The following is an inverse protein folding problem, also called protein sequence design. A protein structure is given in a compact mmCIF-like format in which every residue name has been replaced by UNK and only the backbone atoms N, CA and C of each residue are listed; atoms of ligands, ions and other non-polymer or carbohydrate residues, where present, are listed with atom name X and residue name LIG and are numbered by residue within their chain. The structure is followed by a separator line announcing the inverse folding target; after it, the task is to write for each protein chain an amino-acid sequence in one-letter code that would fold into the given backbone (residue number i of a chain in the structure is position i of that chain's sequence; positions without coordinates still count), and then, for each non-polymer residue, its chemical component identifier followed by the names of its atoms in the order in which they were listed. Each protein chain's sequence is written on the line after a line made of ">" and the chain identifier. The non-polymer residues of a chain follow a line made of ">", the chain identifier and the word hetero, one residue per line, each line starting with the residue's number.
data_IF_006472461040
#
_entry.id   IF_006472461040
#
_cell.length_a   1.000
_cell.length_b   1.000
_cell.length_c   1.000
_cell.angle_alpha   90.00
_cell.angle_beta   90.00
_cell.angle_gamma   90.00
#
_symmetry.space_group_name_H-M   'P 1'
#
loop_
_entity.id
_entity.type
_entity.pdbx_description
1 polymer ?
#
# COMPACT_ATOMS: atom_id res chain seq x y z
N UNK A 1 10.04 -22.46 6.05
CA UNK A 1 8.77 -23.46 5.97
C UNK A 1 7.76 -22.49 5.10
N UNK A 2 7.20 -22.82 4.38
CA UNK A 2 5.85 -22.50 4.05
C UNK A 2 4.37 -22.04 4.72
N UNK A 3 3.99 -20.55 4.69
CA UNK A 3 2.61 -20.50 5.28
C UNK A 3 1.51 -20.44 4.11
N UNK A 4 0.41 -21.02 4.04
CA UNK A 4 -0.48 -21.24 3.53
C UNK A 4 -1.48 -19.94 3.68
N UNK A 5 -1.97 -19.17 2.68
CA UNK A 5 -2.86 -17.79 3.11
C UNK A 5 -4.12 -18.16 2.70
N UNK A 6 -5.14 -17.96 2.89
CA UNK A 6 -6.71 -18.69 2.94
C UNK A 6 -7.56 -17.10 3.46
N UNK A 7 -8.58 -17.51 2.89
CA UNK A 7 -9.76 -16.22 3.33
C UNK A 7 -11.17 -16.83 4.15
N UNK A 8 -11.43 -16.39 4.89
CA UNK A 8 -12.78 -17.03 5.57
C UNK A 8 -13.90 -15.25 5.63
N UNK A 9 -14.82 -15.46 4.84
CA UNK A 9 -15.64 -14.49 4.68
C UNK A 9 -17.18 -15.48 5.81
N UNK A 10 -17.34 -14.36 7.12
CA UNK A 10 -18.05 -15.01 8.16
C UNK A 10 -19.30 -15.14 8.14
N UNK A 11 -19.73 -14.34 6.84
CA UNK A 11 -21.06 -14.26 6.44
C UNK A 11 -21.62 -15.59 5.54
N UNK A 12 -20.73 -16.52 4.91
CA UNK A 12 -20.83 -17.62 4.55
C UNK A 12 -20.42 -18.78 4.74
N UNK A 13 -19.69 -18.87 5.90
CA UNK A 13 -18.95 -19.98 6.83
C UNK A 13 -18.03 -20.63 6.53
N UNK A 14 -17.53 -21.88 6.96
CA UNK A 14 -16.43 -22.84 6.91
C UNK A 14 -16.58 -24.06 7.07
N UNK A 15 -15.64 -24.83 6.44
CA UNK A 15 -15.77 -26.08 6.95
C UNK A 15 -14.13 -26.64 6.80
N UNK A 16 -13.87 -28.11 6.92
CA UNK A 16 -12.71 -28.57 7.08
C UNK A 16 -11.97 -28.32 6.21
N UNK A 17 -10.99 -27.76 6.87
CA UNK A 17 -9.75 -27.25 5.94
C UNK A 17 -8.77 -28.61 5.39
N UNK A 18 -8.15 -29.22 4.14
CA UNK A 18 -7.41 -30.46 4.01
C UNK A 18 -6.28 -29.79 3.54
N UNK A 19 -5.59 -30.13 4.91
CA UNK A 19 -4.37 -29.67 5.26
C UNK A 19 -2.86 -30.20 3.92
N UNK A 20 -2.59 -29.44 3.35
CA UNK A 20 -1.56 -29.53 2.61
C UNK A 20 0.02 -29.55 2.70
N UNK A 21 0.77 -30.74 2.67
CA UNK A 21 2.06 -30.73 3.60
C UNK A 21 3.27 -30.25 3.15
N UNK A 22 2.91 -29.30 2.20
CA UNK A 22 4.08 -28.31 1.59
C UNK A 22 4.25 -27.10 2.61
N UNK A 23 2.96 -26.98 3.46
CA UNK A 23 2.73 -25.74 4.37
C UNK A 23 3.11 -26.05 5.83
N UNK A 24 3.68 -25.54 6.95
CA UNK A 24 3.38 -26.10 8.14
C UNK A 24 2.63 -25.38 8.72
N UNK A 25 2.16 -24.05 7.99
CA UNK A 25 1.20 -23.01 9.12
C UNK A 25 0.31 -22.53 7.95
N UNK A 26 -0.62 -22.22 8.78
CA UNK A 26 -1.95 -21.51 7.95
C UNK A 26 -2.44 -20.47 8.43
N UNK A 27 -2.52 -19.04 7.61
CA UNK A 27 -2.92 -18.12 7.85
C UNK A 27 -3.74 -17.60 7.05
N UNK A 28 -5.13 -16.84 8.16
CA UNK A 28 -6.60 -16.86 7.35
C UNK A 28 -7.00 -15.46 7.89
N UNK A 29 -7.27 -15.02 6.53
CA UNK A 29 -8.07 -13.74 6.81
C UNK A 29 -9.20 -13.76 6.60
N UNK A 30 -9.70 -13.11 7.98
CA UNK A 30 -11.07 -13.85 8.47
C UNK A 30 -12.09 -11.74 8.32
N UNK A 31 -12.75 -11.68 6.90
CA UNK A 31 -13.93 -11.11 6.63
C UNK A 31 -15.25 -10.78 7.37
N UNK A 32 -15.93 -10.08 7.32
CA UNK A 32 -17.57 -10.13 7.55
C UNK A 32 -18.08 -8.79 6.83
N UNK A 33 -19.18 -9.35 5.66
CA UNK A 33 -19.25 -8.50 4.82
C UNK A 33 -18.21 -7.51 3.66
N UNK A 34 -17.25 -8.60 3.79
CA UNK A 34 -15.97 -8.21 2.58
C UNK A 34 -15.27 -7.25 3.26
N UNK A 35 -15.41 -6.73 4.70
CA UNK A 35 -14.45 -6.11 4.95
C UNK A 35 -13.68 -6.98 6.34
N UNK A 36 -12.41 -6.58 6.24
CA UNK A 36 -11.42 -7.76 6.71
C UNK A 36 -11.13 -7.29 8.60
N UNK A 37 -11.06 -8.13 8.38
CA UNK A 37 -11.36 -8.26 10.58
C UNK A 37 -9.93 -8.30 11.24
N UNK A 38 -9.13 -9.43 10.44
CA UNK A 38 -7.87 -9.86 11.15
C UNK A 38 -7.53 -11.13 10.51
N UNK A 39 -6.26 -11.23 11.08
CA UNK A 39 -5.28 -12.92 10.54
C UNK A 39 -5.56 -13.37 11.75
N UNK A 40 -6.26 -14.83 11.67
CA UNK A 40 -6.06 -16.00 13.02
C UNK A 40 -4.69 -16.35 11.71
N UNK A 41 -3.75 -17.35 12.77
CA UNK A 41 -2.82 -18.37 12.71
C UNK A 41 -3.09 -19.67 13.12
N UNK A 42 -3.21 -20.47 12.02
CA UNK A 42 -2.72 -22.13 12.70
C UNK A 42 -1.89 -23.20 12.19
N UNK A 43 -1.78 -23.90 13.18
CA UNK A 43 -0.05 -24.92 13.23
C UNK A 43 -0.99 -26.45 12.21
N UNK A 44 -0.40 -26.34 11.13
CA UNK A 44 -0.51 -28.51 10.90
C UNK A 44 0.01 -29.03 11.96
N UNK A 45 -0.82 -29.61 12.83
CA UNK A 45 -0.29 -30.73 13.29
C UNK A 45 0.57 -32.26 13.17
N UNK A 46 0.29 -31.88 12.06
CA UNK A 46 0.43 -33.73 11.16
C UNK A 46 -0.76 -34.19 11.51
N UNK A 47 -1.51 -33.57 10.74
CA UNK A 47 -3.49 -33.89 10.35
C UNK A 47 -3.36 -34.12 9.45
N UNK A 48 -4.27 -34.82 8.66
CA UNK A 48 -4.60 -34.39 7.57
C UNK A 48 -6.17 -33.25 6.94
N UNK A 49 -6.42 -32.97 8.19
CA UNK A 49 -7.55 -32.07 8.42
C UNK A 49 -7.09 -30.91 9.35
N UNK A 50 -7.45 -29.57 9.39
CA UNK A 50 -7.69 -28.47 10.18
C UNK A 50 -9.33 -28.80 10.25
N UNK A 51 -9.87 -28.68 11.55
CA UNK A 51 -11.30 -28.66 11.88
C UNK A 51 -12.03 -27.64 11.62
N UNK A 52 -13.34 -27.54 11.22
CA UNK A 52 -14.50 -26.24 11.12
C UNK A 52 -14.05 -25.87 12.91
N UNK A 53 -14.51 -26.56 13.83
CA UNK A 53 -13.92 -26.24 15.38
C UNK A 53 -12.47 -25.88 15.61
N UNK A 54 -11.48 -26.16 14.93
CA UNK A 54 -10.45 -25.48 15.51
C UNK A 54 -10.23 -23.74 14.64
N UNK A 55 -10.73 -24.28 13.64
CA UNK A 55 -10.89 -22.43 12.96
C UNK A 55 -11.72 -21.64 13.83
N UNK A 56 -12.88 -22.41 14.51
CA UNK A 56 -13.44 -21.31 15.15
C UNK A 56 -13.10 -20.74 16.20
N UNK A 57 -12.50 -21.86 16.97
CA UNK A 57 -12.28 -22.21 18.20
C UNK A 57 -10.33 -20.93 18.29
N UNK A 58 -10.15 -20.57 17.03
CA UNK A 58 -8.90 -19.84 16.44
C UNK A 58 -9.54 -17.98 16.44
N UNK A 59 -10.63 -18.19 15.39
CA UNK A 59 -11.48 -17.51 15.29
C UNK A 59 -11.60 -16.45 16.75
N UNK A 60 -12.45 -17.10 17.45
CA UNK A 60 -12.39 -16.52 18.91
C UNK A 60 -11.78 -15.92 19.71
N UNK A 61 -10.97 -16.82 20.18
CA UNK A 61 -8.98 -16.46 20.65
C UNK A 61 -8.78 -15.42 20.28
N UNK A 62 -8.27 -15.27 18.71
CA UNK A 62 -7.57 -14.18 18.14
C UNK A 62 -8.60 -12.90 17.64
N UNK A 63 -9.73 -13.31 17.39
CA UNK A 63 -10.50 -11.95 16.69
C UNK A 63 -11.53 -11.63 17.56
N UNK A 64 -11.99 -12.27 18.55
CA UNK A 64 -12.85 -11.78 19.63
C UNK A 64 -13.58 -10.67 19.70
N UNK A 65 -12.43 -9.63 19.98
CA UNK A 65 -12.51 -8.04 20.19
C UNK A 65 -12.41 -7.70 19.19
N UNK A 66 -11.77 -7.65 18.12
CA UNK A 66 -11.89 -6.93 16.86
C UNK A 66 -13.52 -7.35 16.17
N UNK A 67 -14.01 -8.27 16.15
CA UNK A 67 -15.45 -8.99 16.06
C UNK A 67 -16.38 -7.93 16.68
N UNK A 68 -16.25 -8.13 17.81
CA UNK A 68 -17.32 -7.48 18.63
C UNK A 68 -16.77 -5.49 18.32
N UNK A 69 -16.03 -4.87 17.99
CA UNK A 69 -16.13 -3.83 17.86
C UNK A 69 -16.31 -3.67 16.40
N UNK A 70 -16.28 -4.09 15.26
CA UNK A 70 -16.89 -4.35 13.94
C UNK A 70 -18.80 -4.49 14.25
N UNK A 71 -18.73 -5.41 14.84
CA UNK A 71 -21.00 -5.11 15.30
C UNK A 71 -20.92 -3.64 16.12
N UNK A 72 -20.34 -3.68 16.80
CA UNK A 72 -20.47 -2.59 17.36
C UNK A 72 -20.41 -1.00 16.74
N UNK A 73 -19.47 -1.05 15.63
CA UNK A 73 -19.71 -0.04 14.89
C UNK A 73 -20.78 0.25 13.88
N UNK A 74 -21.15 -0.97 13.11
CA UNK A 74 -22.22 -1.58 12.56
C UNK A 74 -23.70 -0.72 12.99
N UNK A 75 -23.64 -1.49 14.49
CA UNK A 75 -25.10 -0.63 14.80
C UNK A 75 -25.60 0.88 15.06
N UNK A 76 -23.89 0.97 15.49
CA UNK A 76 -24.32 3.08 15.79
C UNK A 76 -24.00 3.40 14.69
N UNK A 77 -23.62 3.30 13.60
CA UNK A 77 -23.68 4.17 12.33
C UNK A 77 -24.64 3.54 11.77
N UNK A 78 -25.24 2.91 11.42
CA UNK A 78 -26.42 2.53 10.87
C UNK A 78 -26.41 2.78 9.20
N UNK A 79 -25.44 2.18 8.72
CA UNK A 79 -24.75 2.68 7.20
C UNK A 79 -25.46 1.25 6.32
N UNK A 80 -26.41 2.12 5.90
CA UNK A 80 -27.36 1.26 4.68
C UNK A 80 -26.62 2.08 3.27
N UNK A 81 -25.21 0.65 3.56
CA UNK A 81 -24.26 1.19 2.22
C UNK A 81 -24.69 0.63 0.85
N UNK A 82 -26.21 -0.26 0.87
CA UNK A 82 -26.90 -1.15 -0.63
C UNK A 82 -27.13 -0.29 -1.38
N UNK A 83 -27.27 1.21 -1.30
CA UNK A 83 -28.36 2.27 -2.24
C UNK A 83 -27.37 3.72 -2.55
N UNK A 84 -25.93 3.68 -2.54
CA UNK A 84 -25.02 4.57 -2.99
C UNK A 84 -24.91 4.69 -4.57
N UNK A 85 -25.40 5.76 -5.14
CA UNK A 85 -25.34 5.80 -6.40
C UNK A 85 -23.40 5.83 -6.98
N UNK A 86 -23.40 5.09 -8.06
CA UNK A 86 -21.86 4.54 -8.04
C UNK A 86 -21.18 5.81 -9.20
N UNK A 87 -20.39 6.37 -8.17
CA UNK A 87 -18.94 7.20 -8.84
C UNK A 87 -18.03 6.70 -10.02
N UNK A 88 -17.95 7.23 -10.95
CA UNK A 88 -16.94 7.18 -11.95
C UNK A 88 -16.02 6.83 -11.20
N UNK A 89 -14.65 5.68 -11.83
CA UNK A 89 -13.64 5.55 -11.01
C UNK A 89 -12.58 5.25 -12.01
N UNK A 90 -11.76 6.12 -12.40
CA UNK A 90 -10.33 5.91 -13.15
C UNK A 90 -9.12 5.01 -11.96
N UNK A 91 -9.09 3.62 -12.91
CA UNK A 91 -8.11 2.84 -12.29
C UNK A 91 -6.61 3.33 -13.20
N UNK A 92 -5.51 3.30 -12.11
CA UNK A 92 -4.56 3.78 -12.78
C UNK A 92 -3.44 2.99 -12.31
N UNK A 93 -3.19 1.89 -13.47
CA UNK A 93 -1.68 1.00 -13.00
C UNK A 93 -0.54 1.67 -13.86
N UNK A 94 0.42 1.58 -13.63
CA UNK A 94 2.09 1.88 -13.59
C UNK A 94 2.73 0.88 -13.55
N UNK A 95 3.31 0.53 -15.26
CA UNK A 95 4.44 -0.56 -15.21
C UNK A 95 5.51 0.06 -16.20
N UNK A 96 6.36 -1.06 -15.98
CA UNK A 96 7.99 -1.03 -16.76
C UNK A 96 8.40 -2.48 -16.98
N UNK A 97 8.43 -2.84 -18.02
CA UNK A 97 9.41 -3.84 -18.32
C UNK A 97 8.73 -5.31 -17.76
N UNK A 98 7.34 -5.27 -16.82
CA UNK A 98 6.86 -6.46 -16.21
C UNK A 98 5.82 -6.87 -16.65
N UNK A 99 5.52 -6.95 -17.96
CA UNK A 99 4.59 -7.85 -18.40
C UNK A 99 3.89 -9.51 -17.95
N UNK A 100 4.64 -10.12 -17.23
CA UNK A 100 4.67 -11.03 -16.64
C UNK A 100 3.72 -10.57 -15.24
N UNK A 101 3.35 -10.10 -14.80
CA UNK A 101 2.88 -9.14 -13.03
C UNK A 101 1.67 -8.66 -13.67
N UNK A 102 2.15 -7.89 -14.60
CA UNK A 102 0.70 -6.82 -15.15
C UNK A 102 -0.23 -8.46 -15.80
N UNK A 103 -0.29 -9.71 -16.29
CA UNK A 103 -1.07 -10.42 -16.41
C UNK A 103 -2.14 -10.08 -15.51
N UNK A 104 -1.61 -11.18 -14.18
CA UNK A 104 -2.17 -11.19 -12.95
C UNK A 104 -3.01 -9.76 -12.26
N UNK A 105 -2.28 -8.90 -12.47
CA UNK A 105 -3.29 -7.62 -12.08
C UNK A 105 -4.29 -7.00 -13.09
N UNK A 106 -4.35 -7.56 -14.31
CA UNK A 106 -5.38 -7.14 -15.18
C UNK A 106 -6.51 -8.19 -14.81
N UNK A 107 -6.05 -9.38 -14.77
CA UNK A 107 -7.03 -10.69 -14.40
C UNK A 107 -7.85 -10.63 -13.53
N UNK A 108 -7.38 -9.76 -12.48
CA UNK A 108 -7.74 -8.92 -11.07
C UNK A 108 -8.60 -8.08 -11.67
N UNK A 109 -8.45 -6.81 -12.12
CA UNK A 109 -9.10 -5.79 -12.67
C UNK A 109 -10.54 -5.89 -13.40
N UNK A 110 -10.42 -6.99 -14.34
CA UNK A 110 -11.24 -7.35 -14.96
C UNK A 110 -12.45 -7.90 -14.66
N UNK A 111 -12.28 -8.67 -13.20
CA UNK A 111 -12.99 -9.47 -12.83
C UNK A 111 -13.74 -8.11 -11.12
N UNK A 112 -13.51 -6.84 -11.13
CA UNK A 112 -14.21 -6.16 -10.17
C UNK A 112 -15.69 -6.42 -10.71
N UNK A 113 -16.11 -6.53 -9.51
CA UNK A 113 -18.19 -6.12 -9.15
C UNK A 113 -18.33 -4.80 -9.16
N UNK A 114 -17.79 -4.04 -10.16
CA UNK A 114 -17.86 -2.78 -10.23
C UNK A 114 -18.92 -2.11 -11.28
N UNK A 115 -19.73 -1.25 -12.08
CA UNK A 115 -20.14 -0.89 -13.25
C UNK A 115 -19.29 0.11 -14.14
N UNK A 116 -19.40 1.06 -12.97
CA UNK A 116 -18.80 2.38 -13.77
C UNK A 116 -17.26 2.77 -13.48
N UNK A 117 -16.34 1.88 -14.23
CA UNK A 117 -14.98 2.37 -14.00
C UNK A 117 -14.23 2.26 -15.52
N UNK A 118 -12.90 2.92 -15.80
CA UNK A 118 -12.36 2.68 -16.78
C UNK A 118 -10.46 2.26 -15.82
N UNK A 119 -10.01 1.52 -16.85
CA UNK A 119 -8.43 0.85 -16.54
C UNK A 119 -7.55 1.67 -17.64
N UNK A 120 -6.33 2.42 -17.06
CA UNK A 120 -5.47 3.15 -17.58
C UNK A 120 -4.24 2.18 -17.28
N UNK A 121 -3.31 1.73 -18.20
CA UNK A 121 -2.23 1.27 -18.15
C UNK A 121 -1.19 2.09 -18.65
N UNK A 122 -0.03 2.50 -18.11
CA UNK A 122 0.81 4.01 -17.60
C UNK A 122 1.96 2.85 -18.28
N UNK A 123 2.73 2.89 -19.00
CA UNK A 123 3.88 2.34 -19.57
C UNK A 123 4.89 2.91 -19.70
N UNK A 124 5.98 2.74 -18.22
CA UNK A 124 6.47 4.02 -17.89
C UNK A 124 8.23 3.86 -18.64
N UNK A 125 8.57 4.79 -19.29
CA UNK A 125 9.44 4.26 -20.14
C UNK A 125 10.20 2.92 -20.97
N UNK A 126 9.39 2.13 -21.54
CA UNK A 126 9.17 1.11 -21.58
C UNK A 126 10.19 0.86 -22.65
N UNK A 127 11.41 -0.07 -22.85
CA UNK A 127 12.61 -1.15 -23.53
C UNK A 127 11.48 -1.63 -24.67
N UNK A 128 10.53 -2.30 -24.43
CA UNK A 128 10.03 -2.82 -25.92
C UNK A 128 8.35 -2.35 -26.19
N UNK A 129 7.70 -3.13 -26.78
CA UNK A 129 6.28 -3.17 -27.30
C UNK A 129 5.56 -4.40 -26.32
N UNK A 130 6.45 -5.37 -25.75
CA UNK A 130 5.37 -6.52 -24.78
C UNK A 130 4.30 -5.84 -24.36
N UNK A 131 4.26 -4.90 -23.72
CA UNK A 131 2.91 -4.41 -22.75
C UNK A 131 2.12 -4.00 -23.42
N UNK A 132 2.44 -2.89 -24.33
CA UNK A 132 1.11 -2.57 -25.98
C UNK A 132 0.48 -3.51 -26.35
N UNK A 133 1.48 -5.47 -26.37
CA UNK A 133 1.16 -6.37 -27.19
C UNK A 133 -0.08 -6.96 -25.95
N UNK A 134 0.50 -6.92 -25.16
CA UNK A 134 -0.53 -7.70 -24.04
C UNK A 134 -1.91 -6.46 -23.56
N UNK A 135 -2.05 -5.12 -23.53
CA UNK A 135 -3.15 -4.17 -23.43
C UNK A 135 -3.73 -4.51 -24.50
N UNK A 136 -3.44 -4.76 -25.60
CA UNK A 136 -4.18 -5.14 -26.92
C UNK A 136 -5.74 -6.19 -26.72
N UNK A 137 -5.06 -7.10 -25.63
CA UNK A 137 -6.41 -7.97 -25.56
C UNK A 137 -7.18 -8.17 -24.48
N UNK A 138 -7.04 -6.83 -24.09
CA UNK A 138 -8.01 -6.61 -22.55
C UNK A 138 -8.70 -5.46 -23.06
N UNK A 139 -9.56 -4.63 -22.00
CA UNK A 139 -10.44 -3.39 -22.34
C UNK A 139 -9.96 -2.67 -21.57
N UNK A 140 -8.76 -2.41 -21.40
CA UNK A 140 -7.94 -1.22 -20.98
C UNK A 140 -7.36 -0.04 -21.99
N UNK A 141 -7.16 0.93 -21.47
CA UNK A 141 -6.23 2.38 -22.45
C UNK A 141 -4.95 2.05 -21.67
N UNK A 142 -3.90 1.80 -22.94
CA UNK A 142 -2.94 1.61 -22.94
C UNK A 142 -2.37 3.41 -23.18
N UNK A 143 -0.87 3.65 -22.82
CA UNK A 143 -0.72 5.23 -22.70
C UNK A 143 0.73 5.15 -22.28
N UNK A 144 1.62 5.43 -23.12
CA UNK A 144 3.17 5.28 -22.93
C UNK A 144 3.34 6.95 -22.17
N UNK A 145 4.61 6.67 -21.11
CA UNK A 145 4.91 7.86 -20.49
C UNK A 145 7.07 7.77 -21.10
N UNK A 146 7.26 8.52 -21.58
CA UNK A 146 8.35 8.35 -21.74
C UNK A 146 9.68 8.73 -20.62
N UNK A 147 9.51 9.19 -19.89
CA UNK A 147 9.75 10.01 -18.92
C UNK A 147 9.86 8.87 -18.14
N UNK A 148 11.54 8.36 -17.90
CA UNK A 148 11.70 7.79 -16.85
C UNK A 148 10.80 7.67 -15.41
N UNK A 149 10.39 7.21 -14.64
CA UNK A 149 10.02 7.32 -13.49
C UNK A 149 8.54 7.42 -12.74
N UNK A 150 8.36 6.23 -12.07
CA UNK A 150 6.94 5.65 -11.46
C UNK A 150 5.65 7.14 -11.13
N UNK A 151 6.50 8.38 -10.99
CA UNK A 151 5.78 9.72 -10.34
C UNK A 151 5.64 10.30 -11.87
N UNK A 152 6.16 10.17 -13.05
CA UNK A 152 5.67 10.45 -14.22
C UNK A 152 5.14 9.86 -14.44
N UNK A 153 5.03 8.20 -14.56
CA UNK A 153 3.79 7.79 -14.94
C UNK A 153 2.30 8.05 -14.24
N UNK A 154 2.36 7.97 -12.70
CA UNK A 154 1.15 8.44 -12.07
C UNK A 154 0.49 9.99 -12.45
N UNK A 155 0.97 11.06 -12.47
CA UNK A 155 0.81 12.02 -13.17
C UNK A 155 0.30 11.79 -14.11
N UNK A 156 0.80 10.96 -15.43
CA UNK A 156 0.26 10.89 -16.84
C UNK A 156 -1.27 10.40 -16.95
N UNK A 157 -1.24 9.66 -15.90
CA UNK A 157 -2.60 8.77 -15.03
C UNK A 157 -3.55 9.84 -14.71
N UNK A 158 -3.08 10.80 -13.90
CA UNK A 158 -4.06 11.85 -13.10
C UNK A 158 -4.40 12.44 -14.51
N UNK A 159 -3.52 12.84 -15.77
CA UNK A 159 -3.96 13.87 -16.40
C UNK A 159 -5.25 12.89 -17.58
N UNK A 160 -4.60 11.78 -17.70
CA UNK A 160 -5.16 10.62 -18.82
C UNK A 160 -6.75 10.19 -17.84
N UNK A 161 -6.65 10.64 -16.74
CA UNK A 161 -8.22 9.84 -16.07
C UNK A 161 -9.15 10.81 -16.45
N UNK A 162 -10.12 10.43 -16.76
CA UNK A 162 -11.60 10.81 -17.10
C UNK A 162 -12.54 10.86 -16.20
N UNK A 163 -12.43 10.18 -15.23
CA UNK A 163 -13.13 10.42 -13.81
C UNK A 163 -12.68 11.26 -12.50
N UNK A 164 -13.79 11.61 -11.53
CA UNK A 164 -13.55 12.04 -10.63
C UNK A 164 -12.71 11.95 -9.46
N UNK A 165 -12.80 9.99 -9.73
CA UNK A 165 -12.25 9.40 -8.49
C UNK A 165 -10.70 8.77 -9.12
N UNK A 166 -9.56 8.93 -8.79
CA UNK A 166 -9.11 7.66 -9.84
C UNK A 166 -8.10 7.26 -8.65
N UNK A 167 -7.86 5.94 -8.40
CA UNK A 167 -7.42 4.78 -7.88
C UNK A 167 -6.42 4.48 -8.56
N UNK A 168 -5.00 4.13 -7.81
CA UNK A 168 -3.97 3.65 -8.56
C UNK A 168 -3.97 2.07 -7.51
N UNK A 169 -3.11 1.53 -8.48
CA UNK A 169 -2.64 0.23 -7.37
C UNK A 169 -1.16 -0.09 -8.45
N UNK A 170 -0.27 -1.27 -8.11
CA UNK A 170 0.83 -1.38 -8.73
C UNK A 170 0.37 -2.78 -9.93
N UNK A 171 1.44 -3.13 -10.75
CA UNK A 171 1.02 -4.17 -11.22
C UNK A 171 1.63 -5.44 -10.91
N UNK A 172 2.26 -5.24 -9.82
CA UNK A 172 2.15 -7.24 -8.98
C UNK A 172 1.34 -7.32 -8.01
N UNK A 173 -0.05 -6.74 -7.77
CA UNK A 173 -1.05 -6.66 -7.23
C UNK A 173 -1.81 -7.38 -7.70
N UNK A 174 -2.74 -8.20 -6.78
CA UNK A 174 -4.16 -8.42 -7.02
C UNK A 174 -4.78 -7.68 -6.28
N UNK A 175 -6.32 -6.97 -7.07
CA UNK A 175 -7.65 -6.43 -6.21
C UNK A 175 -8.37 -7.44 -5.71
N UNK A 176 -9.54 -7.09 -4.73
CA UNK A 176 -10.00 -7.38 -3.99
C UNK A 176 -11.29 -7.13 -5.11
N UNK A 177 -12.55 -8.23 -5.01
CA UNK A 177 -13.09 -8.31 -6.33
C UNK A 177 -14.73 -6.69 -5.75
N UNK A 178 -14.19 -6.41 -4.58
CA UNK A 178 -15.17 -5.15 -3.99
C UNK A 178 -14.17 -4.21 -3.47
N UNK A 179 -12.97 -3.93 -4.07
CA UNK A 179 -12.05 -2.71 -4.01
C UNK A 179 -12.61 -1.48 -4.45
N UNK A 180 -13.17 -1.54 -5.53
CA UNK A 180 -14.27 -0.12 -6.14
C UNK A 180 -15.15 -0.08 -5.09
N UNK A 181 -15.89 -0.57 -4.92
CA UNK A 181 -16.87 -0.39 -3.84
C UNK A 181 -16.59 -0.05 -2.75
N UNK A 182 -15.53 -0.20 -2.17
CA UNK A 182 -15.50 0.26 -1.14
C UNK A 182 -14.33 1.57 -1.30
N UNK A 183 -13.89 1.88 -2.44
CA UNK A 183 -13.78 3.02 -2.66
C UNK A 183 -14.92 4.19 -2.65
N UNK A 184 -15.52 4.05 -3.59
CA UNK A 184 -16.82 4.44 -3.63
C UNK A 184 -17.89 4.80 -2.44
N UNK A 185 -17.63 3.91 -1.68
CA UNK A 185 -18.14 4.24 -0.06
C UNK A 185 -17.19 5.05 0.49
N UNK A 186 -16.37 5.52 0.80
CA UNK A 186 -15.41 6.18 1.03
C UNK A 186 -15.33 7.62 0.67
N UNK A 187 -15.75 7.70 -0.77
CA UNK A 187 -15.58 9.12 -1.29
C UNK A 187 -17.10 9.45 -1.67
N UNK A 188 -17.98 8.99 -0.81
CA UNK A 188 -19.02 9.32 -0.64
C UNK A 188 -19.49 10.88 0.05
N UNK A 189 -18.13 10.93 1.36
CA UNK A 189 -17.86 11.51 1.92
C UNK A 189 -17.63 12.71 0.78
N UNK A 190 -18.19 13.89 0.73
CA UNK A 190 -17.13 15.07 -0.31
C UNK A 190 -16.03 15.54 0.59
N UNK A 191 -15.86 15.11 1.75
CA UNK A 191 -14.74 16.25 2.38
C UNK A 191 -14.01 15.07 2.21
N UNK A 192 -13.45 13.64 2.05
CA UNK A 192 -12.25 12.95 1.86
C UNK A 192 -11.66 13.55 -0.10
N UNK A 193 -10.47 13.27 0.69
CA UNK A 193 -9.58 13.93 -1.04
C UNK A 193 -8.79 12.69 -1.27
N UNK A 194 -8.28 11.74 -0.24
CA UNK A 194 -7.80 11.33 -0.27
C UNK A 194 -7.73 9.51 0.60
N UNK A 195 -7.77 8.80 -0.10
CA UNK A 195 -7.84 7.54 0.57
C UNK A 195 -6.76 6.38 0.64
N UNK A 196 -6.50 5.75 1.49
CA UNK A 196 -5.57 4.45 1.22
C UNK A 196 -6.24 3.04 1.85
N UNK A 197 -6.01 1.29 1.88
CA UNK A 197 -6.20 0.38 1.90
C UNK A 197 -5.59 -0.70 2.47
N UNK A 198 -5.75 -1.57 3.09
CA UNK A 198 -5.07 -2.47 3.43
C UNK A 198 -4.12 -3.52 2.02
N UNK A 199 -3.04 -3.79 2.61
CA UNK A 199 -2.10 -4.29 1.79
C UNK A 199 -1.89 -5.75 2.05
N UNK A 200 -2.42 -6.91 1.65
CA UNK A 200 -2.48 -8.01 2.74
C UNK A 200 -0.78 -8.94 1.20
N UNK A 201 -0.40 -9.91 1.82
CA UNK A 201 0.74 -10.58 1.30
C UNK A 201 -0.43 -11.31 0.45
N UNK A 202 0.33 -11.55 -0.52
CA UNK A 202 -0.54 -12.61 -1.65
C UNK A 202 0.35 -14.11 -1.44
N UNK A 203 1.60 -13.95 -0.83
CA UNK A 203 1.66 -15.40 -0.38
C UNK A 203 2.70 -15.58 0.53
N UNK A 204 3.17 -16.13 2.06
CA UNK A 204 4.15 -16.07 2.61
C UNK A 204 4.94 -17.60 2.70
N UNK A 205 5.68 -17.97 1.09
CA UNK A 205 6.49 -19.77 1.13
C UNK A 205 7.86 -19.58 1.76
N UNK A 206 8.39 -17.99 1.50
CA UNK A 206 9.75 -17.72 1.78
C UNK A 206 10.27 -16.95 3.38
N UNK A 207 11.46 -17.40 3.67
CA UNK A 207 11.83 -16.53 5.01
C UNK A 207 11.57 -15.18 4.62
N UNK A 208 12.27 -14.82 3.96
CA UNK A 208 12.06 -13.30 3.57
C UNK A 208 10.78 -12.68 3.33
N UNK A 209 9.83 -13.41 3.26
CA UNK A 209 8.09 -13.00 3.10
C UNK A 209 7.72 -13.04 4.51
N UNK A 210 8.63 -14.02 5.20
CA UNK A 210 7.61 -14.27 6.59
C UNK A 210 8.73 -12.99 7.27
N UNK A 211 9.48 -12.64 7.09
CA UNK A 211 10.55 -11.72 7.82
C UNK A 211 9.24 -10.18 7.82
N UNK A 212 9.49 -10.51 6.37
CA UNK A 212 8.99 -8.84 5.93
C UNK A 212 7.19 -8.64 6.53
N UNK A 213 6.49 -9.50 6.39
CA UNK A 213 5.13 -9.39 7.12
C UNK A 213 4.96 -9.64 9.02
N UNK A 214 5.69 -10.72 9.45
CA UNK A 214 5.80 -10.72 10.79
C UNK A 214 6.28 -10.02 11.60
N UNK A 215 7.99 -9.66 10.81
CA UNK A 215 8.91 -8.88 11.59
C UNK A 215 8.71 -7.62 11.61
N UNK A 216 8.66 -6.60 10.14
CA UNK A 216 8.76 -5.78 10.18
C UNK A 216 7.25 -4.86 9.85
N UNK A 217 6.17 -5.72 9.92
CA UNK A 217 4.62 -6.05 9.95
C UNK A 217 4.13 -5.53 8.53
N UNK A 218 4.59 -5.91 7.73
CA UNK A 218 4.53 -5.89 6.40
C UNK A 218 3.88 -4.56 5.44
N UNK A 219 2.87 -4.74 4.53
CA UNK A 219 2.63 -3.33 4.16
C UNK A 219 0.87 -2.92 4.69
N UNK A 220 0.76 -3.51 5.55
CA UNK A 220 -1.00 -3.70 6.48
C UNK A 220 -0.80 -2.26 7.34
N UNK A 221 -1.90 -1.90 7.61
CA UNK A 221 -1.81 -0.42 8.73
C UNK A 221 -3.11 -1.05 10.20
N UNK A 222 -3.17 -2.01 9.98
CA UNK A 222 -4.51 -3.06 10.70
C UNK A 222 -5.54 -2.90 9.84
N UNK A 223 -7.09 -3.28 11.36
CA UNK A 223 -8.21 -3.38 10.69
C UNK A 223 -8.67 -2.46 11.02
N UNK A 224 -8.38 -1.05 11.07
CA UNK A 224 -9.51 0.11 11.91
C UNK A 224 -9.42 0.85 11.01
N UNK A 225 -10.48 1.58 10.53
CA UNK A 225 -10.71 2.77 10.05
C UNK A 225 -10.07 4.02 10.03
N UNK A 226 -9.30 4.47 9.47
CA UNK A 226 -9.19 5.48 10.35
C UNK A 226 -8.95 7.12 10.19
N UNK A 227 -9.82 8.21 10.26
CA UNK A 227 -9.94 9.81 9.80
C UNK A 227 -8.34 10.40 10.07
N UNK A 228 -7.89 10.39 9.24
CA UNK A 228 -6.69 11.48 9.69
C UNK A 228 -6.53 12.82 8.60
N UNK A 229 -6.69 13.93 10.00
CA UNK A 229 -6.60 15.41 9.73
C UNK A 229 -5.57 16.27 10.64
N UNK A 230 -5.18 17.04 10.19
CA UNK A 230 -3.70 17.67 10.67
C UNK A 230 -4.40 18.03 12.16
N UNK A 231 -5.50 18.40 12.28
CA UNK A 231 -6.40 18.88 13.97
C UNK A 231 -6.26 17.13 14.40
N UNK A 232 -6.58 16.37 14.31
CA UNK A 232 -6.89 15.43 15.11
C UNK A 232 -5.00 14.41 14.99
N UNK A 233 -3.89 14.78 14.86
CA UNK A 233 -3.50 14.08 14.53
C UNK A 233 -2.13 14.66 15.09
N UNK A 234 -1.13 14.48 15.68
CA UNK A 234 0.59 15.03 16.19
C UNK A 234 0.92 15.46 15.18
N UNK A 235 2.32 16.20 14.78
CA UNK A 235 3.25 16.64 14.33
C UNK A 235 4.43 14.94 13.93
N UNK A 236 4.44 14.51 15.02
CA UNK A 236 5.02 13.20 14.69
C UNK A 236 4.32 12.22 13.67
N UNK A 237 3.37 12.04 14.13
CA UNK A 237 2.12 11.07 13.42
C UNK A 237 2.51 11.59 12.05
N UNK A 238 2.19 12.88 11.28
CA UNK A 238 2.32 13.51 10.21
C UNK A 238 3.85 13.15 9.30
N UNK A 239 4.74 13.09 10.29
CA UNK A 239 6.14 12.71 9.57
C UNK A 239 6.16 11.60 9.35
N UNK A 240 5.35 10.43 10.20
CA UNK A 240 5.18 8.89 9.77
C UNK A 240 4.00 8.57 8.77
N UNK A 241 4.19 9.65 7.72
CA UNK A 241 3.21 10.03 6.93
C UNK A 241 2.60 8.07 6.24
N UNK A 242 3.60 7.26 6.14
CA UNK A 242 3.98 6.43 5.72
C UNK A 242 3.16 4.82 6.62
N UNK A 243 2.73 5.38 7.40
CA UNK A 243 1.49 5.14 8.50
C UNK A 243 0.21 5.59 7.70
N UNK A 244 -0.13 6.31 7.02
CA UNK A 244 -1.23 6.70 6.25
C UNK A 244 -1.40 5.67 5.75
N UNK A 245 -0.71 4.97 4.71
CA UNK A 245 -1.11 4.07 3.41
C UNK A 245 0.14 3.88 2.54
N UNK A 246 0.37 3.14 1.76
CA UNK A 246 1.14 2.71 0.31
C UNK A 246 0.25 3.33 -0.91
N UNK A 247 1.68 3.14 -1.66
CA UNK A 247 1.06 3.69 -3.43
C UNK A 247 0.96 2.66 -4.12
N UNK A 248 0.86 1.22 -3.51
CA UNK A 248 0.07 0.33 -4.07
C UNK A 248 -1.52 -0.05 -4.02
N UNK A 249 -1.99 0.69 -2.75
CA UNK A 249 -3.46 0.87 -2.78
C UNK A 249 -3.49 2.30 -2.40
N UNK A 250 -4.28 3.45 -3.13
CA UNK A 250 -4.40 4.80 -2.59
C UNK A 250 -5.51 4.59 -4.02
N UNK A 251 -5.93 5.98 -3.23
CA UNK A 251 -6.86 6.85 -4.08
C UNK A 251 -6.98 8.09 -3.49
N UNK A 252 -7.41 8.91 -4.41
CA UNK A 252 -7.81 10.69 -4.64
C UNK A 252 -8.52 10.98 -5.30
N UNK A 253 -9.49 11.82 -4.77
CA UNK A 253 -10.61 12.53 -5.46
C UNK A 253 -9.01 13.83 -6.62
N UNK A 254 -9.93 13.30 -7.57
CA UNK A 254 -9.00 14.64 -8.75
C UNK A 254 -8.66 16.16 -8.42
N UNK A 255 -9.87 16.49 -7.96
CA UNK A 255 -9.45 18.03 -7.40
C UNK A 255 -8.31 17.94 -6.21
N UNK A 256 -7.80 17.42 -5.68
CA UNK A 256 -7.02 17.12 -4.87
C UNK A 256 -5.86 17.96 -5.23
N UNK A 257 -5.08 17.29 -6.35
CA UNK A 257 -4.07 17.28 -7.22
C UNK A 257 -3.86 18.98 -7.71
N UNK A 258 -5.11 19.87 -8.10
CA UNK A 258 -5.13 21.23 -7.89
C UNK A 258 -4.61 22.05 -7.22
N UNK A 259 -5.29 21.71 -5.38
CA UNK A 259 -4.83 21.97 -4.60
C UNK A 259 -3.53 21.92 -4.06
N UNK A 260 -3.06 20.72 -4.16
CA UNK A 260 -1.84 20.16 -3.61
C UNK A 260 -0.50 19.99 -4.55
N UNK A 261 -1.13 19.65 -5.63
CA UNK A 261 0.06 19.76 -6.83
C UNK A 261 -0.25 18.10 -6.68
N UNK A 262 0.60 17.59 -8.34
CA UNK A 262 0.83 16.84 -8.66
C UNK A 262 2.11 15.81 -7.94
N UNK A 263 2.16 14.51 -7.91
CA UNK A 263 3.27 13.60 -7.09
C UNK A 263 4.58 14.68 -7.37
N UNK A 264 5.52 13.94 -6.27
CA UNK A 264 6.66 14.96 -6.64
C UNK A 264 7.78 13.93 -7.16
N UNK A 265 7.72 14.22 -8.69
CA UNK A 265 8.80 13.34 -9.95
C UNK A 265 10.16 13.18 -9.22
N UNK A 266 10.69 13.75 -8.03
CA UNK A 266 12.12 13.58 -7.60
C UNK A 266 12.39 13.13 -6.29
N UNK A 267 10.37 11.90 -5.38
CA UNK A 267 10.92 11.32 -4.98
C UNK A 267 10.15 9.57 -5.15
N UNK A 268 11.56 9.26 -6.32
CA UNK A 268 10.45 8.37 -7.00
C UNK A 268 11.68 6.93 -7.41
N UNK A 269 10.75 5.78 -7.59
CA UNK A 269 10.81 4.88 -7.73
C UNK A 269 11.74 5.12 -9.47
N UNK A 270 12.79 4.35 -9.26
CA UNK A 270 13.62 4.57 -10.75
C UNK A 270 14.62 5.95 -10.39
N UNK A 271 14.78 6.86 -9.56
CA UNK A 271 15.26 7.77 -9.45
C UNK A 271 16.40 7.62 -8.20
N UNK A 272 17.68 8.15 -7.71
CA UNK A 272 18.53 8.01 -7.11
C UNK A 272 17.94 8.20 -5.82
N UNK A 273 16.73 8.28 -5.23
CA UNK A 273 15.91 8.94 -4.00
C UNK A 273 15.20 6.62 -3.53
N UNK A 274 14.93 6.15 -4.93
CA UNK A 274 14.59 5.08 -4.70
C UNK A 274 12.63 4.71 -3.92
N UNK A 275 12.33 6.48 -3.97
CA UNK A 275 11.00 6.39 -3.53
C UNK A 275 10.54 7.91 -2.68
N UNK A 276 9.38 7.15 -2.02
CA UNK A 276 9.32 8.30 -1.04
C UNK A 276 7.94 9.30 -1.64
N UNK A 277 7.27 8.76 -2.95
CA UNK A 277 6.31 10.20 -4.14
C UNK A 277 5.10 9.88 -2.97
N UNK A 278 4.54 8.93 -2.54
CA UNK A 278 2.99 8.24 -2.03
C UNK A 278 3.14 8.93 -0.22
N UNK A 279 4.78 8.77 0.25
CA UNK A 279 4.45 9.40 1.56
C UNK A 279 4.52 10.94 1.46
N UNK A 280 5.26 11.33 0.67
CA UNK A 280 5.38 13.00 0.44
C UNK A 280 3.82 13.28 -0.32
N UNK A 281 3.22 13.15 -0.73
CA UNK A 281 1.72 13.36 -1.30
C UNK A 281 0.68 13.19 -0.53
N UNK A 282 0.74 11.83 1.08
CA UNK A 282 0.21 11.74 1.99
C UNK A 282 -0.04 12.63 2.96
N UNK A 283 1.60 13.39 3.25
CA UNK A 283 1.97 14.48 3.85
C UNK A 283 1.05 15.40 3.63
N UNK A 284 1.59 16.17 2.47
CA UNK A 284 1.26 17.10 1.88
C UNK A 284 0.16 17.65 1.84
N UNK A 285 -0.99 16.42 1.34
CA UNK A 285 -2.61 16.42 1.72
C UNK A 285 -2.94 16.73 3.13
N UNK A 286 -2.78 16.09 3.92
CA UNK A 286 -3.00 16.14 5.33
C UNK A 286 -2.75 17.51 6.22
N UNK A 287 -1.07 17.77 5.52
CA UNK A 287 -0.49 18.92 6.36
C UNK A 287 -1.56 20.46 5.67
N UNK A 288 -1.78 20.56 4.48
CA UNK A 288 -2.52 21.42 4.13
C UNK A 288 -3.86 21.34 4.68
N UNK A 289 -4.62 20.49 5.32
CA UNK A 289 -5.59 20.31 5.81
C UNK A 289 -6.95 19.53 5.22
N UNK A 290 -6.56 19.05 4.07
CA UNK A 290 -7.40 18.30 3.73
C UNK A 290 -7.66 16.77 4.49
N UNK A 291 -8.94 16.11 4.07
CA UNK A 291 -9.41 15.07 5.01
C UNK A 291 -8.94 13.63 4.40
N UNK A 292 -7.82 12.79 4.66
CA UNK A 292 -7.53 11.43 4.34
C UNK A 292 -7.76 10.18 5.18
N UNK A 293 -8.20 9.01 4.15
CA UNK A 293 -8.78 8.24 5.43
C UNK A 293 -7.68 6.67 4.80
N UNK A 294 -7.65 6.29 6.03
CA UNK A 294 -7.20 4.43 5.80
C UNK A 294 -8.60 4.12 5.93
N UNK A 295 -8.83 2.82 4.99
CA UNK A 295 -10.00 2.01 5.41
C UNK A 295 -9.30 0.35 4.86
N UNK A 296 -9.38 -0.48 6.11
CA UNK A 296 -8.98 -1.80 5.29
C UNK A 296 -9.99 -2.60 4.49
N UNK A 297 -11.25 -2.56 3.84
CA UNK A 297 -12.02 -2.70 3.14
C UNK A 297 -11.73 -2.78 1.39
N UNK A 298 -10.25 -1.61 1.56
CA UNK A 298 -9.78 -1.30 0.20
C UNK A 298 -8.64 -2.37 0.70
N UNK A 299 -9.25 -3.86 0.21
CA UNK A 299 -8.25 -4.39 0.44
C UNK A 299 -7.30 -4.98 -1.10
N UNK A 300 -6.14 -4.92 -0.98
CA UNK A 300 -5.10 -5.65 -2.16
C UNK A 300 -4.14 -6.74 -1.96
N UNK A 301 -3.82 -7.44 -2.63
CA UNK A 301 -2.81 -8.31 -2.28
C UNK A 301 -1.89 -7.94 -3.04
N UNK A 302 -0.47 -8.23 -2.50
CA UNK A 302 0.69 -8.15 -3.28
C UNK A 302 1.77 -9.08 -3.21
N UNK A 303 2.25 -8.64 -3.91
CA UNK A 303 3.70 -9.92 -4.17
C UNK A 303 4.56 -9.51 -3.40
N UNK A 304 5.39 -9.98 -2.34
CA UNK A 304 6.45 -9.70 -2.15
C UNK A 304 7.57 -10.38 -2.35
N UNK A 305 9.01 -9.77 -1.89
CA UNK A 305 10.11 -10.20 -2.12
C UNK A 305 10.37 -11.03 -1.95
N UNK A 306 10.99 -12.42 -2.71
CA UNK A 306 10.74 -13.84 -2.13
C UNK A 306 12.45 -14.05 -1.63
N UNK A 307 13.58 -13.34 -1.93
CA UNK A 307 14.69 -13.73 -1.20
C UNK A 307 14.91 -12.75 -0.58
N UNK A 308 16.06 -13.04 0.25
CA UNK A 308 16.74 -11.80 1.53
C UNK A 308 17.72 -10.77 0.98
N UNK A 309 18.34 -11.46 -0.16
CA UNK A 309 19.03 -10.32 -0.87
C UNK A 309 17.69 -8.95 -1.51
N UNK A 310 17.16 -9.92 -2.25
CA UNK A 310 15.81 -8.76 -2.46
C UNK A 310 15.44 -8.08 -0.97
N UNK A 311 14.99 -8.24 -0.16
CA UNK A 311 14.33 -7.78 1.24
C UNK A 311 15.52 -6.62 1.44
N UNK A 312 16.80 -7.13 1.77
CA UNK A 312 17.85 -6.33 2.52
C UNK A 312 17.70 -5.04 1.60
N UNK A 313 17.56 -5.38 -0.19
CA UNK A 313 17.69 -4.13 -1.00
C UNK A 313 16.74 -2.86 -0.63
N UNK A 314 15.56 -3.68 -0.49
CA UNK A 314 14.31 -3.10 -0.21
C UNK A 314 13.92 -2.61 1.11
N UNK A 315 14.71 -2.82 2.27
CA UNK A 315 14.92 -2.24 3.70
C UNK A 315 16.01 -1.34 3.44
N UNK A 316 17.24 -0.97 2.28
CA UNK A 316 18.07 -0.27 2.38
C UNK A 316 17.14 1.02 1.76
N UNK A 317 16.86 0.46 0.38
CA UNK A 317 16.22 1.37 -0.65
C UNK A 317 14.77 2.41 0.70
N UNK A 318 14.07 2.16 1.78
CA UNK A 318 12.94 2.44 2.47
C UNK A 318 14.17 3.53 3.18
N UNK A 319 14.91 3.27 3.53
CA UNK A 319 16.01 4.39 4.53
C UNK A 319 16.24 4.96 3.94
N UNK A 320 16.62 5.03 2.63
CA UNK A 320 16.96 6.10 1.89
C UNK A 320 16.31 7.10 1.20
N UNK A 321 14.53 6.48 0.88
CA UNK A 321 13.71 6.81 0.55
C UNK A 321 13.00 7.83 1.64
N UNK A 322 13.01 7.36 2.99
CA UNK A 322 12.43 7.94 4.00
C UNK A 322 13.41 9.12 4.34
N UNK A 323 14.49 9.11 4.39
CA UNK A 323 16.00 10.08 4.79
C UNK A 323 15.39 11.04 3.60
N UNK A 324 15.54 10.60 2.09
CA UNK A 324 14.92 12.00 0.89
C UNK A 324 13.36 12.33 1.64
N UNK A 325 12.79 11.66 1.72
CA UNK A 325 11.75 12.12 1.88
C UNK A 325 11.43 13.39 3.23
N UNK A 326 12.02 13.10 4.49
CA UNK A 326 12.66 14.24 5.48
C UNK A 326 13.17 15.27 5.01
N UNK A 327 14.52 14.78 4.36
CA UNK A 327 15.32 15.90 3.78
C UNK A 327 14.14 17.13 2.77
N UNK A 328 13.38 16.58 2.46
CA UNK A 328 12.36 16.92 1.28
C UNK A 328 11.71 17.89 2.16
N UNK A 329 10.54 17.42 3.21
CA UNK A 329 9.79 17.97 4.65
C UNK A 329 11.07 19.22 4.78
N UNK A 330 11.85 19.23 5.16
CA UNK A 330 12.88 20.37 5.48
C UNK A 330 13.08 21.55 5.02
N UNK A 331 12.64 21.32 3.33
CA UNK A 331 12.95 22.32 2.18
C UNK A 331 11.81 22.57 2.47
N UNK A 332 10.24 22.02 2.20
CA UNK A 332 9.56 22.76 1.82
C UNK A 332 7.83 22.70 2.81
N UNK A 333 8.64 22.07 4.26
CA UNK A 333 7.15 22.02 4.58
C UNK A 333 6.96 23.74 5.51
N UNK A 334 6.05 23.88 5.92
CA UNK A 334 5.47 25.17 6.93
C UNK A 334 6.35 25.03 8.20
N UNK A 335 6.35 23.55 8.77
CA UNK A 335 6.30 23.19 10.21
C UNK A 335 7.96 23.34 10.32
N UNK A 336 7.80 24.27 11.76
CA UNK A 336 9.40 24.61 11.75
C UNK A 336 10.40 22.73 11.78
N UNK A 337 12.16 23.65 11.64
CA UNK A 337 12.93 22.29 11.24
C UNK A 337 13.30 21.63 12.06
N UNK A 338 12.65 22.18 14.00
CA UNK A 338 13.47 21.39 14.83
C UNK A 338 12.39 20.11 15.00
N UNK A 339 11.50 20.50 14.62
CA UNK A 339 10.38 19.50 14.97
C UNK A 339 10.30 17.74 14.34
N UNK A 340 11.24 17.68 12.88
CA UNK A 340 11.69 17.10 12.28
C UNK A 340 12.84 16.91 12.67
N UNK A 341 13.58 17.15 13.09
CA UNK A 341 14.76 16.92 13.62
C UNK A 341 14.72 16.07 14.72
N UNK A 342 13.27 16.54 15.57
CA UNK A 342 13.20 15.86 17.28
C UNK A 342 12.44 14.10 16.62
N UNK A 343 11.46 14.57 15.43
CA UNK A 343 11.09 13.43 14.89
C UNK A 343 12.06 12.29 14.53
N UNK A 344 12.99 12.35 13.80
CA UNK A 344 14.14 11.79 13.31
C UNK A 344 14.74 11.33 14.13
N UNK A 345 15.32 12.17 15.42
CA UNK A 345 16.09 11.76 16.68
C UNK A 345 15.54 10.76 17.53
N UNK A 346 14.29 10.78 17.85
CA UNK A 346 13.16 10.19 18.94
C UNK A 346 12.54 9.20 18.26
N UNK A 347 11.18 9.10 16.85
CA UNK A 347 10.73 8.30 16.53
C UNK A 347 11.23 7.55 15.75
N UNK A 348 12.16 8.15 14.94
CA UNK A 348 12.99 6.94 14.21
C UNK A 348 14.27 6.67 14.58
N UNK A 349 15.14 7.15 15.02
CA UNK A 349 16.38 6.74 15.60
C UNK A 349 16.14 5.55 16.59
N UNK A 350 15.69 6.55 17.91
CA UNK A 350 15.83 5.49 18.88
C UNK A 350 14.74 4.77 18.98
N UNK A 351 13.63 5.05 19.12
CA UNK A 351 12.32 4.21 18.67
C UNK A 351 12.64 3.22 17.67
N UNK A 352 12.97 3.10 16.42
CA UNK A 352 12.25 2.12 15.22
C UNK A 352 14.26 1.37 15.63
N UNK A 353 14.87 2.25 15.07
CA UNK A 353 16.37 1.49 14.88
C UNK A 353 16.88 1.28 16.24
N UNK A 354 16.83 2.08 17.14
CA UNK A 354 17.90 1.34 18.57
C UNK A 354 17.09 0.31 19.12
N UNK A 355 15.96 0.57 19.32
CA UNK A 355 15.03 -0.72 20.02
C UNK A 355 15.45 -1.78 19.18
N UNK A 356 14.86 -1.84 17.61
CA UNK A 356 15.50 -2.79 17.24
C UNK A 356 16.94 -3.79 16.97
N UNK A 357 17.74 -3.04 16.84
CA UNK A 357 19.43 -3.64 17.39
C UNK A 357 19.41 -3.91 18.50
N UNK A 358 18.97 -3.50 19.63
CA UNK A 358 18.56 -3.88 21.22
C UNK A 358 17.77 -5.35 21.38
N UNK A 359 16.27 -5.01 20.59
CA UNK A 359 15.61 -6.35 20.49
C UNK A 359 15.89 -6.74 19.13
N UNK A 360 16.89 -7.97 18.81
CA UNK A 360 16.78 -8.58 17.39
C UNK A 360 15.58 -9.76 16.86
N UNK A 361 15.07 -9.92 18.21
CA UNK A 361 14.14 -11.32 18.02
C UNK A 361 12.83 -10.93 16.65
N UNK A 362 12.78 -10.09 16.21
CA UNK A 362 11.89 -9.38 15.47
C UNK A 362 12.44 -9.05 13.85
N UNK A 363 13.75 -8.65 14.12
CA UNK A 363 14.36 -8.10 13.06
C UNK A 363 15.32 -8.05 13.25
N UNK A 364 16.40 -9.25 12.20
CA UNK A 364 17.47 -9.22 12.77
C UNK A 364 18.32 -7.79 12.47
N UNK A 365 19.43 -7.86 12.53
CA UNK A 365 20.28 -6.84 13.02
C UNK A 365 20.81 -6.33 11.75
N UNK A 366 21.46 -7.32 10.75
CA UNK A 366 21.83 -7.35 9.67
C UNK A 366 20.60 -6.11 8.79
N UNK A 367 19.78 -6.24 8.99
CA UNK A 367 18.52 -5.74 8.33
C UNK A 367 18.54 -4.01 8.92
N UNK A 368 18.49 -4.15 10.10
CA UNK A 368 18.49 -3.13 10.55
C UNK A 368 20.00 -2.03 10.46
N UNK A 369 20.92 -2.70 10.05
CA UNK A 369 22.25 -2.09 9.54
C UNK A 369 22.01 -1.38 8.24
N UNK A 370 20.93 -2.26 7.36
CA UNK A 370 21.01 -1.93 5.59
C UNK A 370 19.53 -0.76 5.78
N UNK A 371 19.18 -0.50 6.40
CA UNK A 371 18.53 0.68 6.27
C UNK A 371 18.54 2.04 7.30
N UNK A 372 20.04 1.60 7.90
CA UNK A 372 20.60 2.82 8.19
C UNK A 372 21.55 3.11 7.60
N UNK A 373 22.14 2.44 7.10
CA UNK A 373 22.97 2.34 5.47
C UNK A 373 22.29 3.55 4.41
N UNK A 374 20.81 2.60 4.20
CA UNK A 374 20.13 3.73 2.83
C UNK A 374 20.06 5.08 3.50
N UNK A 375 19.43 5.37 5.05
CA UNK A 375 18.98 6.70 5.43
C UNK A 375 20.31 7.64 5.31
N UNK A 376 21.36 7.32 6.17
CA UNK A 376 23.11 7.82 5.51
C UNK A 376 23.42 8.24 4.32
N UNK A 377 22.53 7.25 2.99
CA UNK A 377 23.14 7.69 1.85
C UNK A 377 21.99 8.60 1.22
N UNK A 378 21.41 9.10 1.82
CA UNK A 378 20.03 9.91 1.36
C UNK A 378 20.18 11.08 1.16
N UNK A 379 21.30 12.13 1.71
CA UNK A 379 21.73 13.30 1.19
C UNK A 379 21.84 13.42 0.15
N UNK A 380 22.40 12.68 -0.17
CA UNK A 380 23.37 12.63 -1.90
C UNK A 380 22.69 11.49 -2.77
N UNK A 381 21.88 11.01 -2.18
CA UNK A 381 20.85 10.07 -2.92
C UNK A 381 19.58 11.94 -3.43
N UNK A 382 19.48 12.33 -2.64
CA UNK A 382 18.24 13.62 -2.45
C UNK A 382 18.92 14.39 -3.64
N UNK A 383 20.17 14.92 -3.26
CA UNK A 383 21.13 16.22 -4.47
C UNK A 383 21.20 15.66 -5.42
N UNK A 384 21.35 14.33 -6.13
CA UNK A 384 21.25 13.54 -7.05
C UNK A 384 19.81 13.51 -7.66
N UNK A 385 19.12 12.94 -7.32
CA UNK A 385 17.79 12.97 -7.63
C UNK A 385 16.98 14.29 -8.16
N UNK A 386 17.51 15.56 -7.24
CA UNK A 386 16.78 16.65 -7.52
C UNK A 386 17.70 17.56 -9.04
N UNK A 387 18.91 16.76 -9.37
CA UNK A 387 19.68 17.33 -10.78
C UNK A 387 18.67 16.62 -11.79
N UNK A 388 18.96 15.11 -11.23
CA UNK A 388 17.99 14.24 -12.64
C UNK A 388 16.92 14.76 -12.57
N UNK A 389 16.27 15.10 -12.27
CA UNK A 389 14.61 15.17 -12.47
C UNK A 389 14.47 16.98 -13.09
N UNK A 390 15.68 17.69 -12.87
CA UNK A 390 15.38 18.92 -13.80
C UNK A 390 16.45 18.66 -15.32
N UNK A 391 17.10 17.59 -14.97
CA UNK A 391 17.39 17.25 -16.85
C UNK A 391 16.41 16.48 -17.41
N UNK A 392 15.40 15.67 -16.43
CA UNK A 392 14.26 15.11 -17.31
C UNK A 392 13.43 16.22 -17.97
N UNK A 393 12.97 17.06 -17.06
CA UNK A 393 12.35 18.66 -17.26
C UNK A 393 12.44 19.09 -18.36
N UNK A 394 14.12 19.33 -18.66
CA UNK A 394 14.45 20.26 -19.90
C UNK A 394 14.43 19.86 -20.90
N UNK A 395 14.62 18.27 -21.15
CA UNK A 395 14.60 17.11 -22.64
C UNK A 395 13.01 17.19 -23.05
N UNK A 396 12.68 17.33 -21.74
CA UNK A 396 10.82 17.14 -22.85
C UNK A 396 9.77 18.49 -22.76
N UNK A 397 10.40 19.46 -22.89
CA UNK A 397 9.71 21.41 -23.08
C UNK A 397 10.55 21.13 -24.78
#
# INVERSE_FOLDING_TARGET
>A
MATKLLEIELSEGWTDLTVDDQFESYRILVSSRREPIGWISLKSKGTEKISASDIESAIIQQLSSSILHTALLRTTHGLNLSHMPQQGISIVVCTRDRTAQLINCLASLISLDYVNYEILIIDNAPSNDETLQLCNNYPVKYIRELRPGLDWARNRGILEASNEIIAFTDDDVKVDKSWLQSINNIFSNKDVMGASGYVAPAEMETSAQKLFELGYGGMGHGFRRRFIHKERITKQELFWASSFGIGANMAFRKEVFSKCGVFHTGLDVGTPSHGGGDVEIFHRIVAKGFLFVYDPSMLVWHFHRRTEAQLKKQVYDNGRSFGCYLIHCLRTSSIPPINIIYFFLKEWFYKWNVKNLLSPEKIPRSYTYQELKGMLSSPIAYYRTMKWNKKVKAHTK
#
